data_IF_884896425456
#
_entry.id   IF_884896425456
#
_cell.length_a   1.000
_cell.length_b   1.000
_cell.length_c   1.000
_cell.angle_alpha   90.00
_cell.angle_beta   90.00
_cell.angle_gamma   90.00
#
_symmetry.space_group_name_H-M   'P 1'
#
loop_
_entity.id
_entity.type
_entity.pdbx_description
1 polymer ?
#
# COMPACT_ATOMS: atom_id res chain seq x y z
N UNK A 1 21.16 -20.90 -4.77
CA UNK A 1 19.92 -20.66 -4.32
C UNK A 1 19.36 -20.12 -4.98
N UNK A 2 18.38 -20.01 -5.66
CA UNK A 2 17.64 -19.32 -6.32
C UNK A 2 16.73 -18.49 -5.05
N UNK A 3 16.39 -17.10 -4.73
CA UNK A 3 16.43 -16.66 -3.78
C UNK A 3 15.00 -16.13 -4.28
N UNK A 4 13.89 -17.03 -3.96
CA UNK A 4 12.52 -16.89 -3.88
C UNK A 4 12.34 -15.55 -4.32
N UNK A 5 12.06 -14.25 -4.80
CA UNK A 5 11.62 -12.71 -4.53
C UNK A 5 10.15 -13.34 -3.63
N UNK A 6 10.32 -13.00 -2.29
CA UNK A 6 8.84 -12.77 -1.69
C UNK A 6 9.36 -11.99 -0.94
N UNK A 7 7.76 -11.09 -1.08
CA UNK A 7 7.85 -9.98 -0.99
C UNK A 7 7.05 -10.04 0.80
N UNK A 8 7.37 -9.61 1.95
CA UNK A 8 6.46 -9.76 2.93
C UNK A 8 5.74 -9.08 2.93
N UNK A 9 5.75 -7.82 2.46
CA UNK A 9 4.47 -6.64 2.63
C UNK A 9 4.11 -6.14 1.20
N UNK A 10 3.02 -5.53 0.92
CA UNK A 10 2.40 -5.13 0.27
C UNK A 10 1.82 -3.92 0.68
N UNK A 11 2.22 -2.67 -0.04
CA UNK A 11 1.39 -1.32 0.29
C UNK A 11 0.30 -1.43 -0.86
N UNK A 12 -0.71 -1.34 -0.46
CA UNK A 12 -1.99 -0.95 -1.48
C UNK A 12 -2.60 0.36 -1.56
N UNK A 13 -2.04 1.26 -2.06
CA UNK A 13 -2.38 2.78 -1.91
C UNK A 13 -2.95 3.36 -3.49
N UNK A 14 -3.56 4.60 -2.53
CA UNK A 14 -4.05 5.64 -3.55
C UNK A 14 -3.37 6.68 -3.59
N UNK A 15 -3.57 7.53 -5.17
CA UNK A 15 -2.46 8.13 -6.13
C UNK A 15 -1.76 9.75 -5.13
N UNK A 16 -3.21 9.60 -4.33
CA UNK A 16 -2.59 11.12 -3.73
C UNK A 16 -1.36 11.31 -2.56
N UNK A 17 -1.03 10.26 -1.93
CA UNK A 17 -0.29 10.40 -0.95
C UNK A 17 1.17 9.60 -1.32
N UNK A 18 1.42 9.32 -2.70
CA UNK A 18 2.79 8.82 -2.85
C UNK A 18 4.00 8.95 -1.76
N UNK A 19 3.95 10.43 -1.39
CA UNK A 19 4.91 10.73 -0.49
C UNK A 19 5.05 10.33 0.71
N UNK A 20 4.22 9.74 1.70
CA UNK A 20 4.13 9.33 2.84
C UNK A 20 3.99 7.64 2.62
N UNK A 21 3.41 6.90 1.51
CA UNK A 21 3.57 5.71 1.05
C UNK A 21 5.01 5.49 0.99
N UNK A 22 5.70 6.20 0.13
CA UNK A 22 7.11 6.12 -0.12
C UNK A 22 8.21 6.19 1.54
N UNK A 23 7.60 7.11 1.97
CA UNK A 23 8.06 7.02 3.49
C UNK A 23 8.32 5.78 4.64
N UNK A 24 6.93 4.98 4.45
CA UNK A 24 6.73 3.93 5.23
C UNK A 24 7.09 3.00 4.55
N UNK A 25 7.33 2.83 2.66
CA UNK A 25 8.10 2.17 2.50
C UNK A 25 9.64 1.48 3.03
N UNK A 26 10.15 2.96 3.33
CA UNK A 26 11.60 3.27 3.64
C UNK A 26 11.87 2.63 4.81
N UNK A 27 11.03 3.12 5.56
CA UNK A 27 11.53 2.68 6.79
C UNK A 27 10.98 1.39 7.40
N UNK A 28 10.06 0.26 6.54
CA UNK A 28 9.60 -0.49 6.46
C UNK A 28 10.97 -1.72 5.96
N UNK A 29 11.68 -1.11 4.90
CA UNK A 29 12.63 -1.49 4.31
C UNK A 29 13.86 -1.50 5.22
N UNK A 30 14.30 -0.30 5.89
CA UNK A 30 15.28 -0.07 6.67
C UNK A 30 15.14 -1.52 7.88
N UNK A 31 13.85 -1.61 8.34
CA UNK A 31 13.81 -2.56 9.23
C UNK A 31 14.05 -4.44 8.82
N UNK A 32 14.28 -4.18 7.09
CA UNK A 32 14.54 -5.24 7.12
C UNK A 32 13.54 -6.24 6.19
N UNK A 33 12.20 -5.56 6.05
CA UNK A 33 10.64 -5.71 5.31
C UNK A 33 11.37 -6.08 3.45
N UNK A 34 11.15 -7.29 2.81
CA UNK A 34 10.61 -6.59 1.50
C UNK A 34 9.57 -6.16 0.77
N UNK A 35 9.37 -4.66 0.58
CA UNK A 35 8.21 -3.89 0.26
C UNK A 35 8.23 -3.52 -0.98
N UNK A 36 6.70 -4.28 -1.49
CA UNK A 36 6.49 -3.65 -2.75
C UNK A 36 5.53 -2.47 -2.75
N UNK A 37 5.49 -1.84 -3.42
CA UNK A 37 4.19 -0.88 -3.53
C UNK A 37 3.27 -1.12 -4.46
N UNK A 38 2.05 -1.26 -4.31
CA UNK A 38 0.87 -1.21 -5.44
C UNK A 38 0.10 -0.06 -5.63
N UNK A 39 0.12 1.23 -6.36
CA UNK A 39 -1.12 2.14 -6.73
C UNK A 39 -1.98 1.28 -7.57
N UNK A 40 -3.28 1.84 -6.79
CA UNK A 40 -4.28 1.64 -7.87
C UNK A 40 -4.72 1.66 -9.01
N UNK A 41 -3.84 2.79 -9.63
CA UNK A 41 -4.04 2.83 -11.08
C UNK A 41 -3.51 2.25 -12.18
N UNK A 42 -3.11 1.00 -11.79
CA UNK A 42 -2.87 0.06 -12.63
C UNK A 42 -4.25 -1.10 -12.84
N UNK A 43 -4.35 -1.49 -14.03
CA UNK A 43 -5.06 -2.41 -14.04
C UNK A 43 -5.48 -3.89 -13.15
N UNK A 44 -6.39 -3.94 -12.23
CA UNK A 44 -6.18 -4.88 -11.35
C UNK A 44 -5.62 -6.22 -11.52
N UNK A 45 -5.73 -6.65 -12.77
CA UNK A 45 -5.03 -8.12 -13.17
C UNK A 45 -3.33 -8.46 -12.60
N UNK A 46 -3.13 -7.08 -12.42
CA UNK A 46 -1.01 -7.17 -11.78
C UNK A 46 -1.53 -7.61 -10.84
N UNK A 47 -2.31 -7.25 -9.45
CA UNK A 47 -2.32 -7.48 -8.40
C UNK A 47 -2.28 -8.69 -7.81
N UNK A 48 -3.23 -9.48 -8.60
CA UNK A 48 -3.66 -10.94 -7.68
C UNK A 48 -2.34 -11.60 -7.96
N UNK A 49 -1.39 -11.65 -8.77
CA UNK A 49 -0.40 -12.65 -9.28
C UNK A 49 1.03 -12.11 -7.55
N UNK A 50 1.12 -10.46 -7.24
CA UNK A 50 1.44 -10.28 -6.59
C UNK A 50 1.03 -11.23 -4.72
N UNK A 51 0.11 -10.53 -4.51
CA UNK A 51 -0.75 -11.35 -3.17
C UNK A 51 -0.13 -12.70 -3.03
N UNK A 52 -0.04 -13.44 -3.73
CA UNK A 52 0.02 -15.23 -3.52
C UNK A 52 1.59 -15.42 -2.82
N UNK A 53 2.67 -14.37 -3.03
CA UNK A 53 3.96 -14.42 -2.56
C UNK A 53 4.16 -13.32 -1.05
N UNK A 54 3.08 -13.19 -0.84
CA UNK A 54 2.46 -11.73 0.39
C UNK A 54 2.12 -12.25 1.52
N UNK A 55 3.03 -12.20 2.82
CA UNK A 55 2.51 -12.55 4.00
C UNK A 55 1.70 -10.76 4.64
N UNK A 56 2.02 -9.80 4.34
CA UNK A 56 0.59 -8.82 4.58
C UNK A 56 0.40 -8.10 4.02
N UNK A 57 -0.62 -7.37 3.80
CA UNK A 57 -1.01 -6.30 3.15
C UNK A 57 -1.37 -4.94 3.94
N UNK A 58 -0.91 -4.13 3.53
CA UNK A 58 -1.16 -2.62 4.45
C UNK A 58 -1.81 -2.30 3.29
N UNK A 59 -2.90 -1.50 3.81
CA UNK A 59 -4.10 -0.71 3.00
C UNK A 59 -3.94 0.62 3.58
N UNK A 60 -3.42 1.95 2.87
CA UNK A 60 -2.88 3.30 3.00
C UNK A 60 -4.68 3.86 2.61
N UNK A 61 -5.22 3.67 3.50
CA UNK A 61 -6.18 5.01 3.38
C UNK A 61 -5.91 6.36 3.26
N UNK A 62 -6.20 7.42 2.58
CA UNK A 62 -6.14 8.81 2.22
C UNK A 62 -7.82 8.95 2.58
N UNK A 63 -7.70 10.45 2.58
CA UNK A 63 -9.14 11.29 3.16
C UNK A 63 -10.48 10.61 1.99
N UNK A 64 -9.93 10.78 0.91
CA UNK A 64 -10.60 10.54 -0.52
C UNK A 64 -10.89 9.41 -0.72
N UNK A 65 -9.95 8.10 -0.40
CA UNK A 65 -9.84 6.77 -0.38
C UNK A 65 -11.21 6.15 -1.30
N UNK A 66 -12.36 6.65 -0.57
CA UNK A 66 -13.58 5.82 -1.04
C UNK A 66 -14.09 6.83 -2.36
N UNK A 67 -13.92 7.52 -2.53
CA UNK A 67 -14.02 8.27 -3.52
C UNK A 67 -13.38 8.05 -4.78
N UNK A 68 -12.16 7.05 -4.95
CA UNK A 68 -11.87 6.52 -6.12
C UNK A 68 -12.42 5.05 -6.20
N UNK A 69 -13.06 4.73 -7.36
CA UNK A 69 -13.45 3.64 -7.77
C UNK A 69 -12.30 2.31 -7.86
N UNK A 70 -11.02 2.54 -8.51
CA UNK A 70 -10.20 1.71 -8.43
C UNK A 70 -9.66 1.31 -7.05
N UNK A 71 -9.51 2.51 -6.13
CA UNK A 71 -8.80 2.05 -4.97
C UNK A 71 -10.19 1.53 -3.99
N UNK A 72 -11.39 1.44 -4.33
CA UNK A 72 -12.60 0.33 -3.96
C UNK A 72 -12.58 -0.86 -4.59
N UNK A 73 -11.87 -1.24 -5.61
CA UNK A 73 -11.81 -2.22 -6.43
C UNK A 73 -10.70 -3.13 -5.73
N UNK A 74 -9.41 -2.50 -5.73
CA UNK A 74 -8.69 -3.12 -5.16
C UNK A 74 -8.30 -3.39 -3.83
N UNK A 75 -9.60 -2.76 -2.56
CA UNK A 75 -9.87 -3.08 -1.44
C UNK A 75 -10.84 -4.51 -1.63
N UNK A 76 -11.68 -4.42 -2.34
CA UNK A 76 -12.51 -5.65 -2.62
C UNK A 76 -11.60 -7.03 -2.58
N UNK A 77 -10.81 -6.71 -3.65
CA UNK A 77 -10.18 -7.86 -4.27
C UNK A 77 -8.82 -8.21 -3.35
N UNK A 78 -8.34 -7.28 -2.19
CA UNK A 78 -7.82 -7.26 -0.90
C UNK A 78 -8.45 -8.41 0.05
N UNK A 79 -9.71 -7.91 0.10
CA UNK A 79 -10.62 -8.75 1.12
C UNK A 79 -10.89 -10.26 0.83
N UNK A 80 -11.30 -10.44 -0.70
CA UNK A 80 -11.65 -11.26 -1.61
C UNK A 80 -10.57 -12.53 -1.33
N UNK A 81 -9.48 -11.77 -1.22
CA UNK A 81 -8.08 -12.61 -1.27
C UNK A 81 -8.17 -13.92 0.36
N UNK A 82 -8.32 -13.38 0.77
CA UNK A 82 -8.31 -14.23 2.15
C UNK A 82 -7.14 -13.80 2.56
N UNK A 83 -6.20 -13.08 2.29
CA UNK A 83 -4.89 -12.90 2.81
C UNK A 83 -5.38 -11.96 4.16
N UNK A 84 -3.96 -11.68 4.98
CA UNK A 84 -4.01 -11.04 6.24
C UNK A 84 -3.68 -9.26 5.67
N UNK A 85 -4.46 -8.82 6.18
CA UNK A 85 -4.10 -7.13 5.91
C UNK A 85 -4.32 -6.31 7.35
N UNK A 86 -3.61 -5.26 6.83
CA UNK A 86 -3.72 -3.93 8.33
C UNK A 86 -4.00 -2.54 7.53
N UNK A 87 -5.38 -2.15 7.71
CA UNK A 87 -5.70 -0.75 7.90
C UNK A 87 -4.96 0.15 8.65
N UNK A 88 -4.06 1.40 7.73
CA UNK A 88 -3.67 2.34 8.08
C UNK A 88 -4.11 3.98 7.28
N UNK A 89 -4.65 4.85 8.33
CA UNK A 89 -4.85 5.74 7.76
C UNK A 89 -4.08 6.71 7.44
N UNK A 90 -3.19 7.08 6.24
CA UNK A 90 -2.36 7.94 6.04
C UNK A 90 -3.13 9.71 6.42
N UNK A 91 -2.87 10.94 7.32
CA UNK A 91 -2.91 12.05 7.36
C UNK A 91 -1.63 12.59 7.70
N UNK A 92 -1.81 13.73 6.44
CA UNK A 92 -0.78 14.70 6.07
C UNK A 92 -0.88 15.71 7.75
N UNK A 93 -0.02 15.78 8.45
CA UNK A 93 -0.02 16.76 9.40
C UNK A 93 -0.32 17.95 9.12
N UNK A 94 -1.16 19.13 9.29
CA UNK A 94 -0.85 20.14 8.65
C UNK A 94 -0.04 20.76 9.67
N UNK A 95 0.67 20.72 10.15
CA UNK A 95 1.65 21.37 11.00
C UNK A 95 1.95 22.77 9.84
N UNK A 96 1.44 23.58 10.24
CA UNK A 96 1.40 25.14 9.45
C UNK A 96 2.75 25.60 10.05
N UNK A 97 2.98 25.53 8.44
CA UNK A 97 4.55 26.47 8.43
C UNK A 97 3.71 28.18 8.42
N UNK A 98 3.61 28.31 9.73
CA UNK A 98 3.87 29.80 9.93
C UNK A 98 5.40 30.51 9.77
N UNK A 99 5.73 29.91 8.75
CA UNK A 99 7.15 30.70 8.36
C UNK A 99 6.80 32.04 7.26
N UNK A 100 7.23 32.93 8.17
CA UNK A 100 7.46 34.58 7.34
C UNK A 100 5.95 35.33 6.60
#
# INVERSE_FOLDING_TARGET
>A
TQISDSYNIILNCCFDDKILVRHLANSLADEGYHVSMTFSDKTPSTIGSKFNKTYLIIICFSSNYSENSNCMTSLNITISSGKEYLPIMLMRSSLNHDDN
#
